data_IF_056759788555
#
_entry.id   IF_056759788555
#
_cell.length_a   1.000
_cell.length_b   1.000
_cell.length_c   1.000
_cell.angle_alpha   90.00
_cell.angle_beta   90.00
_cell.angle_gamma   90.00
#
_symmetry.space_group_name_H-M   'P 1'
#
loop_
_entity.id
_entity.type
_entity.pdbx_description
1 polymer ?
#
# COMPACT_ATOMS: atom_id res chain seq x y z
N UNK A 1 14.65 12.28 -7.57
CA UNK A 1 14.85 10.20 -7.03
C UNK A 1 14.20 10.47 -6.22
N UNK A 2 13.70 9.91 -5.72
CA UNK A 2 12.55 9.00 -5.09
C UNK A 2 12.88 8.42 -3.90
N UNK A 3 13.47 8.89 -2.43
CA UNK A 3 14.01 7.93 -1.49
C UNK A 3 12.71 7.35 -1.16
N UNK A 4 12.54 5.85 -1.33
CA UNK A 4 11.82 4.96 -0.38
C UNK A 4 11.74 5.00 0.79
N UNK A 5 10.73 5.43 1.73
CA UNK A 5 10.29 5.64 2.83
C UNK A 5 11.43 4.62 4.09
N UNK A 6 11.52 4.76 4.56
CA UNK A 6 12.46 3.85 5.95
C UNK A 6 11.36 2.93 6.24
N UNK A 7 9.97 3.21 5.91
CA UNK A 7 9.07 2.08 6.72
C UNK A 7 9.20 1.16 5.82
N UNK A 8 9.65 0.97 5.00
CA UNK A 8 9.08 0.43 4.01
C UNK A 8 10.78 -0.67 3.30
N UNK A 9 11.85 -0.52 3.93
CA UNK A 9 12.88 -0.91 3.71
C UNK A 9 13.21 -2.42 4.08
N UNK A 10 13.65 -3.10 3.84
CA UNK A 10 13.79 -4.77 3.85
C UNK A 10 12.29 -5.47 4.41
N UNK A 11 10.81 -4.70 3.59
CA UNK A 11 9.89 -5.43 3.37
C UNK A 11 10.16 -6.56 1.87
N UNK A 12 9.28 -7.10 1.84
CA UNK A 12 9.35 -8.31 0.57
C UNK A 12 8.65 -7.36 -0.28
N UNK A 13 8.76 -7.51 -1.82
CA UNK A 13 8.02 -7.01 -2.73
C UNK A 13 7.25 -7.77 -3.28
N UNK A 14 6.21 -7.53 -4.01
CA UNK A 14 5.65 -8.69 -4.48
C UNK A 14 5.03 -7.81 -6.06
N UNK A 15 4.87 -8.50 -7.37
CA UNK A 15 4.33 -7.60 -8.36
C UNK A 15 2.93 -8.19 -8.47
N UNK A 16 2.13 -7.15 -8.71
CA UNK A 16 0.27 -7.32 -8.64
C UNK A 16 -0.40 -6.43 -9.61
N UNK A 17 -1.02 -6.80 -10.63
CA UNK A 17 -1.41 -5.72 -11.59
C UNK A 17 -0.42 -4.91 -12.77
N UNK A 18 1.09 -5.96 -12.65
CA UNK A 18 1.89 -5.50 -13.74
C UNK A 18 2.91 -3.99 -12.89
N UNK A 19 2.82 -4.06 -11.37
CA UNK A 19 3.29 -3.18 -10.46
C UNK A 19 4.01 -3.66 -9.05
N UNK A 20 5.52 -3.45 -9.47
CA UNK A 20 6.49 -4.08 -7.92
C UNK A 20 5.83 -3.19 -6.42
N UNK A 21 5.03 -4.03 -5.65
CA UNK A 21 4.33 -3.10 -4.68
C UNK A 21 5.46 -4.16 -3.27
N UNK A 22 6.34 -3.16 -2.44
CA UNK A 22 6.16 -3.17 -0.74
C UNK A 22 5.25 -4.26 -0.44
N UNK A 23 5.21 -5.26 0.57
CA UNK A 23 3.92 -6.08 1.03
C UNK A 23 4.03 -5.65 2.67
N UNK A 24 3.26 -5.35 3.32
CA UNK A 24 3.02 -5.13 4.64
C UNK A 24 2.37 -6.26 5.18
N UNK A 25 2.87 -7.09 5.90
CA UNK A 25 2.76 -7.93 6.74
C UNK A 25 2.22 -7.63 8.63
N UNK A 26 3.52 -7.38 8.79
CA UNK A 26 3.59 -6.65 10.02
C UNK A 26 2.87 -5.10 10.76
N UNK A 27 2.33 -5.05 12.17
CA UNK A 27 1.56 -4.38 12.14
C UNK A 27 2.20 -2.93 12.34
N UNK A 28 3.63 -2.95 12.58
CA UNK A 28 3.93 -1.65 12.24
C UNK A 28 4.07 -0.94 10.77
N UNK A 29 4.39 -1.35 9.56
CA UNK A 29 3.79 -1.31 8.51
C UNK A 29 2.35 -1.10 7.76
N UNK A 30 1.44 -2.01 8.53
CA UNK A 30 0.61 -1.69 8.39
C UNK A 30 -0.15 -0.52 8.97
N UNK A 31 0.15 -0.39 10.08
CA UNK A 31 -0.79 0.81 10.61
C UNK A 31 -0.31 2.15 10.31
N UNK A 32 1.16 2.26 9.74
CA UNK A 32 1.43 3.29 8.94
C UNK A 32 0.90 4.03 7.72
N UNK A 33 1.83 2.47 6.57
CA UNK A 33 0.99 2.55 5.53
C UNK A 33 1.36 3.69 4.67
N UNK A 34 0.55 4.24 3.67
CA UNK A 34 1.44 5.63 3.40
C UNK A 34 1.05 6.45 3.79
N UNK A 35 0.35 6.76 5.56
CA UNK A 35 0.09 7.63 5.84
C UNK A 35 1.40 9.20 6.55
N UNK A 36 0.72 9.93 6.36
CA UNK A 36 1.97 10.73 6.46
C UNK A 36 3.34 11.16 4.82
N UNK A 37 3.02 10.50 4.18
CA UNK A 37 3.93 10.50 2.84
C UNK A 37 3.25 10.94 1.92
N UNK A 38 4.55 12.12 1.06
CA UNK A 38 3.77 12.38 0.24
C UNK A 38 3.85 11.75 -1.29
N UNK A 39 3.04 12.08 -2.23
CA UNK A 39 2.53 11.40 -3.31
C UNK A 39 3.86 11.01 -3.92
N UNK A 40 4.52 12.05 -4.16
CA UNK A 40 6.00 11.41 -4.71
C UNK A 40 6.49 10.05 -3.79
N UNK A 41 6.83 10.32 -2.27
CA UNK A 41 7.03 8.83 -1.47
C UNK A 41 6.43 8.04 -1.82
N UNK A 42 5.35 7.72 -1.68
CA UNK A 42 4.09 7.13 -1.89
C UNK A 42 4.26 5.82 -2.95
N UNK A 43 4.97 6.14 -4.21
CA UNK A 43 5.66 5.13 -4.75
C UNK A 43 3.99 4.76 -5.71
N UNK A 44 4.53 3.31 -6.46
CA UNK A 44 3.65 2.40 -6.93
C UNK A 44 2.22 2.00 -6.06
N UNK A 45 2.84 2.44 -4.73
CA UNK A 45 1.72 1.62 -3.80
C UNK A 45 1.67 0.76 -2.55
N UNK A 46 1.05 0.18 -1.79
CA UNK A 46 1.59 -1.02 -0.95
C UNK A 46 0.52 -1.70 -0.46
N UNK A 47 1.00 -3.44 -0.66
CA UNK A 47 0.00 -4.90 -0.82
C UNK A 47 0.15 -4.73 0.76
N UNK A 48 -0.95 -4.88 0.85
CA UNK A 48 -1.99 -5.17 2.67
C UNK A 48 -2.53 -6.74 2.65
N UNK A 49 -1.71 -7.88 2.50
CA UNK A 49 -2.53 -9.19 2.50
C UNK A 49 -3.53 -8.92 4.09
N UNK A 50 -4.71 -10.61 3.99
CA UNK A 50 -5.81 -10.46 4.72
C UNK A 50 -6.01 -8.81 5.56
N UNK A 51 -6.24 -8.16 4.67
CA UNK A 51 -6.94 -6.51 5.50
C UNK A 51 -8.07 -6.58 5.18
N UNK A 52 -9.40 -6.09 5.95
CA UNK A 52 -10.70 -6.14 5.60
C UNK A 52 -11.39 -5.02 5.62
N UNK A 53 -10.26 -3.65 5.92
CA UNK A 53 -10.59 -2.35 6.26
C UNK A 53 -9.53 -1.44 5.88
N UNK A 54 -9.07 -0.32 5.17
CA UNK A 54 -8.26 0.51 5.37
C UNK A 54 -8.89 1.81 5.55
N UNK A 55 -8.12 2.41 6.65
CA UNK A 55 -8.40 3.81 7.11
C UNK A 55 -7.43 4.87 6.15
N UNK A 56 -8.28 5.89 5.98
CA UNK A 56 -7.79 6.98 5.18
C UNK A 56 -7.17 8.40 5.97
N UNK A 57 -7.70 8.33 7.53
CA UNK A 57 -6.60 9.16 8.67
C UNK A 57 -5.57 9.64 8.53
N UNK A 58 -5.18 10.90 8.13
CA UNK A 58 -3.23 11.13 8.15
C UNK A 58 -3.15 11.13 6.67
N UNK A 59 -3.71 10.89 5.90
CA UNK A 59 -3.23 10.53 4.09
C UNK A 59 -3.24 12.27 3.46
N UNK A 60 -2.23 12.14 3.03
CA UNK A 60 -1.77 13.88 2.35
C UNK A 60 -2.49 14.12 1.26
N UNK A 61 -3.18 13.04 0.51
CA UNK A 61 -3.79 12.75 -0.84
C UNK A 61 -4.63 11.41 -1.26
N UNK A 62 -5.43 11.49 -2.36
CA UNK A 62 -6.73 10.61 -2.07
C UNK A 62 -5.37 9.26 -2.37
N UNK A 63 -6.25 7.72 -2.15
CA UNK A 63 -6.29 6.66 -2.39
C UNK A 63 -6.93 5.98 -3.22
N UNK A 64 -6.47 5.50 -4.05
CA UNK A 64 -7.22 4.10 -4.87
C UNK A 64 -6.91 2.91 -4.21
N UNK A 65 -8.12 2.52 -3.72
CA UNK A 65 -7.53 1.09 -2.94
C UNK A 65 -7.96 0.29 -3.87
N UNK A 66 -7.43 -1.24 -3.98
CA UNK A 66 -7.87 -1.98 -4.74
C UNK A 66 -7.87 -3.35 -3.88
N UNK A 67 -9.12 -4.31 -3.62
CA UNK A 67 -9.26 -5.82 -2.94
C UNK A 67 -8.67 -6.26 -4.17
N UNK A 68 -8.48 -7.23 -3.44
CA UNK A 68 -8.11 -8.91 -4.42
C UNK A 68 -8.52 -9.80 -3.92
N UNK A 69 -8.64 -10.40 -4.46
CA UNK A 69 -9.28 -12.38 -4.48
C UNK A 69 -7.74 -12.74 -4.02
N UNK A 70 -7.88 -14.36 -3.45
CA UNK A 70 -6.99 -15.10 -2.65
C UNK A 70 -5.93 -15.57 -4.05
N UNK A 71 -6.56 -14.97 -5.50
CA UNK A 71 -5.32 -15.26 -6.92
C UNK A 71 -4.81 -14.14 -7.12
N UNK A 72 -5.05 -12.72 -6.48
CA UNK A 72 -4.56 -11.67 -6.24
C UNK A 72 -4.92 -10.71 -7.35
N UNK A 73 -6.04 -11.04 -7.91
CA UNK A 73 -6.94 -10.42 -9.01
C UNK A 73 -7.78 -9.56 -8.23
N UNK A 74 -7.78 -8.47 -8.73
CA UNK A 74 -9.39 -7.32 -8.67
C UNK A 74 -10.62 -7.59 -8.50
N UNK A 75 -10.78 -7.50 -7.25
CA UNK A 75 -12.45 -7.33 -7.44
C UNK A 75 -13.07 -6.32 -7.03
N UNK A 76 -12.45 -5.33 -6.00
CA UNK A 76 -13.36 -4.19 -6.00
C UNK A 76 -12.14 -2.98 -6.11
N UNK A 77 -12.39 -1.60 -6.32
CA UNK A 77 -11.63 -0.34 -6.46
C UNK A 77 -12.72 0.41 -5.66
N UNK A 78 -12.26 1.08 -4.74
CA UNK A 78 -12.47 2.30 -3.84
C UNK A 78 -11.68 3.60 -4.01
N UNK A 79 -12.11 4.88 -4.40
CA UNK A 79 -11.51 6.02 -3.99
C UNK A 79 -11.63 6.68 -2.65
N UNK A 80 -10.60 6.95 -2.03
CA UNK A 80 -10.88 7.64 -0.57
C UNK A 80 -9.97 9.39 -0.45
#
# INVERSE_FOLDING_TARGET
>A
MTRSPHRFRGLERRSVGGVVVPVARGFAPRLLGLAGLDRAQAGPGLLIPRCASVHTFGMRFPLDIVFLDDAEREVRVLQA
#
